data_IF_296363774521
#
_entry.id   IF_296363774521
#
_cell.length_a   1.000
_cell.length_b   1.000
_cell.length_c   1.000
_cell.angle_alpha   90.00
_cell.angle_beta   90.00
_cell.angle_gamma   90.00
#
_symmetry.space_group_name_H-M   'P 1'
#
loop_
_entity.id
_entity.type
_entity.pdbx_description
1 polymer ?
#
# COMPACT_ATOMS: atom_id res chain seq x y z
N UNK A 1 41.85 3.46 17.70
CA UNK A 1 40.67 2.47 17.34
C UNK A 1 39.40 3.23 16.71
N UNK A 2 39.29 3.36 15.65
CA UNK A 2 38.26 4.25 14.67
C UNK A 2 36.85 3.49 14.87
N UNK A 3 35.98 4.48 15.37
CA UNK A 3 34.47 3.47 15.16
C UNK A 3 34.65 3.42 13.71
N UNK A 4 33.97 1.91 13.57
CA UNK A 4 33.50 1.62 12.03
C UNK A 4 31.72 2.14 11.95
N UNK A 5 31.96 3.44 11.49
CA UNK A 5 30.62 4.49 11.39
C UNK A 5 29.79 3.17 10.05
N UNK A 6 29.06 2.78 10.41
CA UNK A 6 28.42 2.41 9.29
C UNK A 6 28.10 3.39 8.28
N UNK A 7 28.69 3.34 7.31
CA UNK A 7 28.45 3.99 6.24
C UNK A 7 27.28 3.69 5.60
N UNK A 8 26.07 4.79 5.95
CA UNK A 8 24.92 4.74 5.20
C UNK A 8 25.14 4.85 3.38
N UNK A 9 24.57 3.62 2.52
CA UNK A 9 24.90 3.56 1.11
C UNK A 9 24.22 5.65 0.62
N UNK A 10 24.89 5.61 -0.30
CA UNK A 10 24.30 6.87 -1.17
C UNK A 10 22.93 6.91 -1.61
N UNK A 11 22.51 8.43 -1.78
CA UNK A 11 21.06 8.67 -1.91
C UNK A 11 20.80 7.60 -3.32
N UNK A 12 21.54 7.74 -4.31
CA UNK A 12 21.46 7.09 -5.26
C UNK A 12 20.80 5.53 -5.33
N UNK A 13 20.74 5.03 -3.87
CA UNK A 13 20.15 3.40 -3.52
C UNK A 13 19.06 3.68 -4.17
N UNK A 14 17.72 5.11 -3.36
CA UNK A 14 16.65 4.91 -3.43
C UNK A 14 16.37 5.20 -4.94
N UNK A 15 17.32 5.14 -5.65
CA UNK A 15 16.97 4.88 -7.35
C UNK A 15 16.47 3.47 -7.51
N UNK A 16 15.88 3.37 -7.32
CA UNK A 16 15.20 1.54 -7.44
C UNK A 16 14.80 1.48 -8.90
N UNK A 17 15.84 0.16 -9.47
CA UNK A 17 15.52 -0.26 -10.65
C UNK A 17 14.36 -0.35 -11.27
N UNK A 18 13.87 -0.71 -12.24
CA UNK A 18 12.61 -1.60 -12.65
C UNK A 18 12.69 -3.06 -12.46
N UNK A 19 11.89 -3.71 -11.80
CA UNK A 19 12.28 -5.20 -11.81
C UNK A 19 12.26 -5.92 -13.02
N UNK A 20 13.24 -6.94 -12.98
CA UNK A 20 13.73 -7.53 -14.12
C UNK A 20 12.13 -8.25 -14.78
N UNK A 21 11.28 -8.74 -14.13
CA UNK A 21 10.51 -9.04 -15.26
C UNK A 21 9.14 -8.22 -15.80
N UNK A 22 9.56 -6.54 -15.66
CA UNK A 22 8.83 -5.90 -16.32
C UNK A 22 9.47 -4.83 -17.31
N UNK A 23 11.30 -5.69 -17.45
CA UNK A 23 11.38 -4.63 -18.59
C UNK A 23 11.15 -5.58 -19.80
N UNK A 24 11.30 -4.44 -21.07
CA UNK A 24 10.59 -4.66 -22.57
C UNK A 24 8.87 -4.45 -22.19
N UNK A 25 8.17 -4.50 -21.17
CA UNK A 25 7.07 -4.71 -21.14
C UNK A 25 6.20 -3.49 -20.76
N UNK A 26 5.15 -3.14 -21.93
CA UNK A 26 4.39 -1.63 -21.16
C UNK A 26 3.65 -2.10 -19.99
N UNK A 27 4.21 -1.20 -18.96
CA UNK A 27 3.78 -1.23 -17.49
C UNK A 27 2.58 -0.72 -17.29
N UNK A 28 2.10 -1.06 -16.51
CA UNK A 28 0.59 -0.28 -15.44
C UNK A 28 1.70 0.84 -15.05
N UNK A 29 1.52 1.67 -14.55
CA UNK A 29 2.01 2.92 -13.68
C UNK A 29 1.19 2.53 -12.60
N UNK A 30 2.33 2.95 -11.06
CA UNK A 30 1.96 2.86 -10.04
C UNK A 30 0.85 3.46 -9.46
N UNK A 31 -0.05 2.94 -8.71
CA UNK A 31 -0.89 3.15 -7.69
C UNK A 31 -0.89 2.93 -6.23
N UNK A 32 -0.48 3.12 -5.71
CA UNK A 32 0.22 3.29 -4.14
C UNK A 32 -1.31 3.62 -3.10
N UNK A 33 -2.02 2.74 -2.98
CA UNK A 33 -3.27 3.23 -1.71
C UNK A 33 -2.81 3.27 -1.00
N UNK A 34 -1.87 3.34 0.13
CA UNK A 34 -1.32 3.84 1.26
C UNK A 34 0.36 4.25 1.03
N UNK A 35 0.34 5.29 1.50
CA UNK A 35 1.63 5.68 1.89
C UNK A 35 1.51 7.04 2.85
N UNK A 36 3.06 7.16 3.77
CA UNK A 36 2.32 8.27 4.46
C UNK A 36 3.80 9.67 3.73
N UNK A 37 3.04 10.15 2.70
CA UNK A 37 3.85 10.95 2.30
C UNK A 37 5.03 11.95 3.00
N UNK A 38 4.31 12.41 3.72
CA UNK A 38 5.41 13.85 4.76
C UNK A 38 6.23 13.09 5.50
N UNK A 39 5.40 12.09 6.36
CA UNK A 39 6.81 10.79 7.25
C UNK A 39 7.86 10.24 6.42
N UNK A 40 7.51 9.81 4.96
CA UNK A 40 8.42 9.92 4.00
C UNK A 40 9.58 10.40 3.50
N UNK A 41 8.79 12.22 3.15
CA UNK A 41 10.25 12.81 3.15
C UNK A 41 10.92 13.40 4.94
N UNK A 42 10.07 13.58 5.57
CA UNK A 42 10.97 13.27 6.93
C UNK A 42 12.25 12.72 7.11
N UNK A 43 12.00 11.23 6.47
CA UNK A 43 12.82 10.14 6.96
C UNK A 43 13.88 10.46 5.85
N UNK A 44 13.42 10.38 4.51
CA UNK A 44 14.23 11.34 3.34
C UNK A 44 15.57 12.14 3.83
N UNK A 45 14.59 13.08 3.77
CA UNK A 45 15.55 13.89 4.55
C UNK A 45 16.61 13.76 6.10
N UNK A 46 15.71 12.95 6.96
CA UNK A 46 16.73 12.62 8.14
C UNK A 46 18.07 11.34 7.27
N UNK A 47 17.34 10.57 6.18
CA UNK A 47 18.72 10.06 5.58
C UNK A 47 19.41 10.48 5.20
N UNK A 48 19.16 11.50 4.42
CA UNK A 48 20.41 12.15 3.37
C UNK A 48 19.67 14.06 3.51
N UNK A 49 20.45 14.62 4.63
CA UNK A 49 20.22 15.99 4.68
C UNK A 49 20.95 16.93 3.53
N UNK A 50 22.17 16.31 2.88
CA UNK A 50 22.21 16.85 2.20
C UNK A 50 22.15 16.22 0.37
N UNK A 51 20.46 15.69 0.41
CA UNK A 51 19.99 15.11 -0.74
C UNK A 51 19.13 15.72 -1.62
N UNK A 52 19.35 15.21 -2.96
CA UNK A 52 19.01 16.27 -4.00
C UNK A 52 17.62 17.27 -3.70
N UNK A 53 16.52 16.79 -2.97
CA UNK A 53 15.27 17.42 -2.93
C UNK A 53 15.08 18.22 -1.65
N UNK A 54 14.58 19.35 -1.80
CA UNK A 54 14.58 20.06 -0.27
C UNK A 54 13.02 20.54 0.09
N UNK A 55 12.04 20.04 -0.54
CA UNK A 55 10.54 19.97 -0.41
C UNK A 55 10.46 18.59 -0.80
N UNK A 56 8.61 18.64 -0.04
CA UNK A 56 8.20 17.43 -0.54
C UNK A 56 7.90 17.30 -2.04
N UNK A 57 6.63 18.31 -2.77
CA UNK A 57 6.77 18.19 -3.90
C UNK A 57 7.56 18.05 -5.15
N UNK A 58 8.91 18.59 -4.89
CA UNK A 58 10.16 18.60 -5.48
C UNK A 58 10.70 17.00 -5.80
N UNK A 59 10.29 16.41 -4.02
CA UNK A 59 10.59 14.80 -3.87
C UNK A 59 9.74 14.19 -5.00
N UNK A 60 8.56 14.43 -4.71
CA UNK A 60 7.67 13.58 -5.63
C UNK A 60 7.74 14.08 -7.04
N UNK A 61 8.23 14.68 -7.84
CA UNK A 61 8.47 14.72 -8.87
C UNK A 61 8.93 14.72 -9.99
N UNK A 62 10.75 14.22 -8.59
CA UNK A 62 11.76 14.04 -8.82
C UNK A 62 12.01 12.46 -9.15
N UNK A 63 11.74 11.65 -7.82
CA UNK A 63 11.09 10.17 -7.41
C UNK A 63 10.37 9.73 -8.01
N UNK A 64 8.99 10.58 -8.43
CA UNK A 64 8.05 9.33 -8.94
C UNK A 64 7.68 10.05 -10.11
N UNK A 65 8.06 11.07 -10.63
CA UNK A 65 7.67 11.74 -12.25
C UNK A 65 8.23 11.17 -13.10
N UNK A 66 7.84 10.58 -14.54
CA UNK A 66 7.93 9.76 -15.40
C UNK A 66 9.03 9.82 -16.08
N UNK A 67 9.35 9.00 -17.29
CA UNK A 67 10.63 8.65 -17.39
C UNK A 67 11.57 10.06 -18.14
N UNK A 68 12.34 10.29 -17.59
CA UNK A 68 13.23 11.67 -18.04
C UNK A 68 13.45 10.96 -19.06
N UNK A 69 13.25 11.75 -20.40
CA UNK A 69 13.88 11.87 -21.42
C UNK A 69 14.89 12.52 -21.75
N UNK A 70 16.05 11.91 -22.09
CA UNK A 70 17.27 11.53 -21.92
C UNK A 70 17.87 12.90 -23.13
N UNK A 71 17.18 14.48 -22.63
CA UNK A 71 17.89 14.78 -23.35
C UNK A 71 17.86 16.35 -22.55
N UNK A 72 17.70 16.48 -21.34
CA UNK A 72 18.76 17.63 -20.22
C UNK A 72 19.19 17.26 -18.96
N UNK A 73 19.53 16.04 -18.63
CA UNK A 73 20.50 15.47 -17.95
C UNK A 73 21.12 14.15 -17.86
N UNK A 74 22.56 13.86 -18.47
CA UNK A 74 22.96 12.92 -18.87
C UNK A 74 23.45 12.10 -17.67
N UNK A 75 22.81 12.24 -16.51
CA UNK A 75 23.58 11.95 -14.89
C UNK A 75 22.72 10.41 -14.75
N UNK A 76 21.64 10.05 -14.71
CA UNK A 76 20.44 9.09 -13.95
C UNK A 76 19.61 8.49 -15.45
N UNK A 77 19.62 7.40 -15.55
CA UNK A 77 19.31 6.35 -16.25
C UNK A 77 17.86 6.69 -15.45
N UNK A 78 17.01 6.27 -16.71
CA UNK A 78 15.39 5.88 -16.13
C UNK A 78 15.12 4.58 -16.18
N UNK A 79 14.48 4.70 -14.70
CA UNK A 79 15.42 3.11 -13.80
C UNK A 79 13.91 2.78 -13.19
N UNK A 80 12.97 3.52 -13.24
CA UNK A 80 11.60 3.55 -12.48
C UNK A 80 9.94 3.62 -13.31
N UNK A 81 9.42 2.51 -12.85
CA UNK A 81 7.91 2.73 -12.98
C UNK A 81 7.12 3.87 -12.77
N UNK A 82 6.76 4.73 -13.73
CA UNK A 82 6.12 6.00 -13.51
C UNK A 82 5.36 5.64 -12.58
N UNK A 83 5.06 6.78 -11.26
CA UNK A 83 3.79 6.71 -10.33
C UNK A 83 2.61 7.80 -10.90
N UNK A 84 1.57 6.78 -10.95
CA UNK A 84 0.13 7.79 -11.70
C UNK A 84 -0.41 8.38 -10.08
N UNK A 85 -0.55 7.49 -9.31
CA UNK A 85 -1.30 7.94 -8.42
C UNK A 85 -0.89 7.52 -6.62
N UNK A 86 -0.88 8.64 -5.77
CA UNK A 86 -0.67 7.68 -4.50
C UNK A 86 -1.55 8.62 -3.77
N UNK A 87 -2.71 7.99 -2.53
CA UNK A 87 -3.22 7.56 -1.33
C UNK A 87 -2.18 8.15 -0.10
N UNK A 88 -2.29 9.76 0.14
CA UNK A 88 -1.68 10.16 1.08
C UNK A 88 -2.41 10.01 2.40
N UNK A 89 -1.99 8.89 3.62
CA UNK A 89 -2.43 8.75 4.56
C UNK A 89 -2.29 9.52 5.80
N UNK A 90 -3.29 10.52 6.01
CA UNK A 90 -3.32 11.64 7.40
C UNK A 90 -3.86 11.06 8.75
N UNK A 91 -2.56 10.44 9.49
CA UNK A 91 -3.27 10.03 11.02
C UNK A 91 -2.52 10.33 12.16
N UNK A 92 -1.15 11.26 11.77
CA UNK A 92 -0.46 11.36 12.55
C UNK A 92 -0.39 12.94 13.77
N UNK A 93 -1.06 12.91 14.38
CA UNK A 93 -1.71 13.85 15.77
C UNK A 93 -0.74 15.40 15.48
N UNK A 94 0.73 15.27 15.46
CA UNK A 94 1.66 16.56 15.41
C UNK A 94 1.42 16.96 13.74
N UNK A 95 1.14 16.20 12.72
CA UNK A 95 0.73 16.36 11.21
C UNK A 95 -0.52 17.43 10.92
N UNK A 96 -1.16 18.03 12.32
CA UNK A 96 -2.48 18.62 12.05
C UNK A 96 -2.30 19.73 12.01
N UNK A 97 -1.54 20.95 12.01
CA UNK A 97 -1.07 21.86 11.61
C UNK A 97 -1.66 21.41 10.11
N UNK A 98 -2.03 22.55 9.51
CA UNK A 98 -3.17 23.05 8.06
C UNK A 98 -2.18 22.44 6.71
N UNK A 99 -1.20 21.82 7.02
CA UNK A 99 0.21 21.28 6.31
C UNK A 99 -0.64 20.17 5.03
N UNK A 100 -1.67 19.24 5.90
CA UNK A 100 -2.02 18.23 4.91
C UNK A 100 -3.25 19.20 4.24
N UNK A 101 -3.79 20.35 4.63
CA UNK A 101 -4.83 20.65 3.68
C UNK A 101 -3.65 21.96 2.65
N UNK A 102 -2.47 22.02 3.03
CA UNK A 102 -1.85 23.12 2.16
C UNK A 102 -1.42 21.83 0.98
N UNK A 103 -0.96 20.48 1.12
CA UNK A 103 -0.95 19.48 0.51
C UNK A 103 -1.60 19.44 -0.77
N UNK A 104 -3.34 19.05 -0.07
CA UNK A 104 -4.31 18.45 -0.77
C UNK A 104 -4.66 20.02 -2.10
N UNK A 105 -5.10 21.30 -0.95
CA UNK A 105 -4.91 22.46 -1.83
C UNK A 105 -4.42 22.61 -3.19
N UNK A 106 -3.06 22.03 -2.86
CA UNK A 106 -2.04 22.37 -4.16
C UNK A 106 -2.37 21.12 -5.01
N UNK A 107 -2.97 20.33 -5.01
CA UNK A 107 -3.81 19.16 -6.00
C UNK A 107 -4.58 19.42 -6.83
N UNK A 108 -5.30 21.03 -5.96
CA UNK A 108 -6.87 20.85 -6.58
C UNK A 108 -6.84 21.17 -8.40
N UNK A 109 -6.01 22.41 -8.13
CA UNK A 109 -5.83 23.19 -10.03
C UNK A 109 -5.25 22.14 -10.83
N UNK A 110 -5.97 22.12 -12.44
CA UNK A 110 -4.95 21.10 -12.95
C UNK A 110 -3.36 21.77 -13.44
N UNK A 111 -3.21 23.63 -13.02
CA UNK A 111 -2.14 24.43 -13.03
C UNK A 111 -1.12 24.21 -11.76
N UNK A 112 -1.89 24.39 -10.42
CA UNK A 112 -1.40 23.49 -9.35
C UNK A 112 -0.83 22.19 -9.26
N UNK A 113 -1.27 21.23 -9.94
CA UNK A 113 -0.78 19.57 -10.13
C UNK A 113 0.15 19.94 -11.21
N UNK A 114 0.70 20.52 -12.50
CA UNK A 114 1.37 20.16 -13.59
C UNK A 114 2.47 20.98 -12.95
N UNK A 115 2.36 21.80 -11.73
CA UNK A 115 3.75 22.41 -11.20
C UNK A 115 4.24 21.55 -9.92
N UNK A 116 3.23 21.43 -9.26
CA UNK A 116 3.65 20.62 -7.85
C UNK A 116 3.81 19.04 -7.66
N UNK A 117 3.12 18.82 -8.45
CA UNK A 117 3.02 16.95 -8.62
C UNK A 117 3.67 16.33 -9.70
N UNK A 118 3.51 17.12 -10.94
CA UNK A 118 3.83 16.50 -12.31
C UNK A 118 2.64 15.23 -12.35
N UNK A 119 2.81 14.61 -12.99
CA UNK A 119 1.67 13.53 -13.47
C UNK A 119 1.06 12.67 -12.21
N UNK A 120 1.68 12.84 -10.91
CA UNK A 120 1.52 12.57 -10.20
C UNK A 120 0.14 12.95 -9.44
N UNK A 121 -1.09 11.93 -9.39
CA UNK A 121 -2.68 12.73 -9.29
C UNK A 121 -2.31 12.16 -7.49
N UNK A 122 -2.37 12.94 -6.53
CA UNK A 122 -2.35 13.11 -5.37
C UNK A 122 -3.40 13.19 -4.53
N UNK A 123 -3.89 12.24 -3.78
CA UNK A 123 -5.03 11.97 -3.01
C UNK A 123 -4.91 11.46 -1.69
N UNK A 124 -5.64 12.09 -0.62
CA UNK A 124 -5.38 10.94 0.35
C UNK A 124 -6.72 10.73 1.25
N UNK A 125 -6.18 10.01 2.33
CA UNK A 125 -7.44 9.76 3.55
C UNK A 125 -6.87 10.71 4.67
N UNK A 126 -7.91 10.65 5.77
CA UNK A 126 -7.88 11.41 7.12
C UNK A 126 -8.78 10.65 7.82
N UNK A 127 -7.99 10.44 8.98
CA UNK A 127 -8.16 9.76 10.30
C UNK A 127 -7.41 11.05 11.69
N UNK A 128 -8.07 10.43 12.61
CA UNK A 128 -7.11 11.41 13.89
C UNK A 128 -7.98 9.77 15.17
N UNK A 129 -6.88 9.07 15.51
CA UNK A 129 -7.01 8.17 16.60
C UNK A 129 -6.92 6.93 16.97
N UNK A 130 -6.33 6.83 15.76
CA UNK A 130 -5.87 4.95 16.43
C UNK A 130 -5.10 4.75 17.21
N UNK A 131 -3.87 5.61 17.53
CA UNK A 131 -2.81 5.30 18.64
C UNK A 131 -3.47 6.38 19.33
N UNK A 132 -4.00 7.27 19.11
CA UNK A 132 -4.72 8.17 20.23
C UNK A 132 -5.94 8.40 20.80
N UNK A 133 -6.85 7.14 20.09
CA UNK A 133 -8.36 7.05 20.23
C UNK A 133 -8.57 7.72 21.85
N UNK A 134 -8.03 7.81 22.57
CA UNK A 134 -8.52 8.28 24.08
C UNK A 134 -8.38 10.22 23.95
N UNK A 135 -7.74 10.17 22.50
CA UNK A 135 -7.87 12.23 22.71
C UNK A 135 -9.14 12.32 21.45
N UNK A 136 -9.94 11.32 20.86
CA UNK A 136 -10.67 11.61 20.13
C UNK A 136 -12.32 12.07 20.61
N UNK A 137 -12.77 13.41 20.20
CA UNK A 137 -13.63 14.29 20.69
C UNK A 137 -14.65 14.81 19.37
N UNK A 138 -15.60 15.13 19.80
CA UNK A 138 -16.43 16.01 19.03
C UNK A 138 -15.75 17.06 18.01
N UNK A 139 -14.69 17.79 18.92
CA UNK A 139 -14.20 18.79 18.04
C UNK A 139 -13.12 18.27 16.83
N UNK A 140 -12.09 16.75 17.31
CA UNK A 140 -11.64 16.36 16.11
C UNK A 140 -12.32 15.71 15.15
N UNK A 141 -13.65 15.21 15.35
CA UNK A 141 -14.79 14.15 14.29
C UNK A 141 -15.37 15.32 13.42
N UNK A 142 -15.22 16.99 14.08
CA UNK A 142 -16.02 18.02 12.76
C UNK A 142 -14.93 18.29 11.92
N UNK A 143 -13.56 18.26 12.87
CA UNK A 143 -12.45 18.72 11.78
C UNK A 143 -11.92 17.40 10.95
N UNK A 144 -12.32 16.12 11.44
CA UNK A 144 -12.19 15.02 9.93
C UNK A 144 -13.58 15.11 8.67
N UNK A 145 -14.72 15.66 10.00
CA UNK A 145 -15.65 15.74 8.89
C UNK A 145 -15.58 16.82 8.16
N UNK A 146 -14.76 17.90 8.27
CA UNK A 146 -13.91 19.26 7.13
C UNK A 146 -13.16 18.56 6.51
N UNK A 147 -12.67 17.86 7.02
CA UNK A 147 -11.66 17.13 6.09
C UNK A 147 -12.01 16.26 4.42
N UNK A 148 -13.54 15.73 4.82
CA UNK A 148 -14.22 14.60 3.81
C UNK A 148 -14.67 15.87 3.06
N UNK A 149 -14.83 16.74 3.23
CA UNK A 149 -15.64 17.40 1.86
C UNK A 149 -14.79 17.97 1.17
N UNK A 150 -13.15 18.09 1.02
CA UNK A 150 -12.15 18.16 0.32
C UNK A 150 -12.55 17.23 -1.22
N UNK A 151 -12.15 17.82 -2.61
CA UNK A 151 -12.27 16.91 -3.57
C UNK A 151 -11.21 16.09 -3.15
N UNK A 152 -10.43 15.82 -3.10
CA UNK A 152 -8.80 15.32 -2.96
C UNK A 152 -9.06 14.33 -1.45
N UNK A 153 -10.52 14.23 -1.18
CA UNK A 153 -10.28 13.13 -0.39
C UNK A 153 -11.08 12.09 -0.84
N UNK A 154 -10.49 10.74 -0.53
CA UNK A 154 -11.25 9.70 -1.46
C UNK A 154 -11.84 8.62 -0.30
N UNK A 155 -11.68 8.79 0.88
CA UNK A 155 -11.89 7.89 1.84
C UNK A 155 -11.64 8.42 3.39
N UNK A 156 -12.52 7.61 4.39
CA UNK A 156 -12.16 7.69 5.79
C UNK A 156 -11.11 6.59 6.30
N UNK A 157 -10.05 7.06 6.95
CA UNK A 157 -8.80 5.87 7.35
C UNK A 157 -7.67 7.09 7.70
N UNK A 158 -7.01 6.38 8.25
CA UNK A 158 -6.84 4.79 9.22
C UNK A 158 -7.50 4.58 9.80
N UNK A 159 -8.56 3.91 10.42
CA UNK A 159 -9.14 3.57 11.58
C UNK A 159 -9.12 2.54 12.07
N UNK A 160 -9.42 1.95 13.05
CA UNK A 160 -8.94 0.55 13.55
C UNK A 160 -8.97 0.24 14.69
N UNK A 161 -8.01 -0.88 14.94
CA UNK A 161 -7.75 -1.44 16.55
C UNK A 161 -6.19 -1.75 16.24
N UNK A 162 -5.71 -1.47 17.88
CA UNK A 162 -4.29 -2.07 17.80
C UNK A 162 -4.07 -2.68 18.89
N UNK A 163 -4.09 -3.77 19.03
CA UNK A 163 -3.73 -4.16 20.61
C UNK A 163 -2.14 -4.67 20.89
N UNK A 164 -1.14 -5.03 19.87
CA UNK A 164 0.05 -4.62 20.28
C UNK A 164 0.39 -3.71 20.58
N UNK A 165 0.68 -2.15 20.56
CA UNK A 165 0.98 -1.14 21.25
C UNK A 165 0.00 -1.07 22.56
N UNK A 166 -1.20 -1.09 22.44
CA UNK A 166 -2.13 -0.96 23.47
C UNK A 166 -2.14 0.53 23.71
N UNK A 167 -2.20 1.67 23.21
CA UNK A 167 -1.89 2.94 23.43
C UNK A 167 -2.79 4.00 23.82
N UNK A 168 -4.26 3.48 23.93
CA UNK A 168 -5.42 3.42 24.62
C UNK A 168 -6.21 2.51 24.54
N UNK A 169 -7.14 2.42 25.43
CA UNK A 169 -7.91 1.27 26.31
C UNK A 169 -8.48 0.44 24.97
N UNK A 170 -8.81 -0.63 24.84
CA UNK A 170 -9.13 -0.89 24.03
C UNK A 170 -10.99 -0.93 23.65
N UNK A 171 -11.95 -1.09 25.10
CA UNK A 171 -12.66 -0.23 25.30
C UNK A 171 -13.03 1.04 24.28
N UNK A 172 -11.91 1.80 24.57
CA UNK A 172 -12.25 3.19 23.74
C UNK A 172 -11.66 3.18 22.47
N UNK A 173 -10.85 2.12 21.95
CA UNK A 173 -10.60 1.97 20.73
C UNK A 173 -11.64 1.73 20.19
N UNK A 174 -12.66 0.48 20.49
CA UNK A 174 -13.84 0.03 19.83
C UNK A 174 -14.93 1.55 20.10
N UNK A 175 -14.93 2.01 20.99
CA UNK A 175 -16.29 3.19 20.93
C UNK A 175 -15.59 4.05 19.86
N UNK A 176 -14.74 4.48 19.23
CA UNK A 176 -13.60 5.19 18.75
C UNK A 176 -14.05 4.60 16.97
N UNK A 177 -13.77 3.59 17.09
CA UNK A 177 -14.09 2.93 15.90
C UNK A 177 -15.44 3.02 15.24
N UNK A 178 -16.29 2.40 16.20
CA UNK A 178 -17.75 2.24 15.73
C UNK A 178 -18.61 4.10 15.30
N UNK A 179 -18.16 4.35 16.21
CA UNK A 179 -18.52 6.08 15.68
C UNK A 179 -17.56 6.18 14.70
N UNK A 180 -16.32 6.24 14.10
CA UNK A 180 -15.91 6.97 12.61
C UNK A 180 -16.48 6.01 11.74
N UNK A 181 -17.06 4.60 12.39
CA UNK A 181 -17.64 3.80 10.53
C UNK A 181 -18.85 4.68 10.63
N UNK A 182 -19.78 5.22 11.68
CA UNK A 182 -20.73 5.15 11.32
C UNK A 182 -20.93 6.29 10.44
N UNK A 183 -20.21 7.30 10.97
CA UNK A 183 -19.81 8.73 9.94
C UNK A 183 -19.58 8.45 8.45
N UNK A 184 -18.32 7.57 8.69
CA UNK A 184 -18.04 7.09 6.86
C UNK A 184 -19.05 6.82 6.57
N UNK A 185 -19.93 6.28 7.01
CA UNK A 185 -21.33 5.51 5.88
C UNK A 185 -22.11 6.23 5.64
N UNK A 186 -22.50 7.75 6.54
CA UNK A 186 -23.32 8.37 6.42
C UNK A 186 -22.89 9.50 5.50
N UNK A 187 -21.31 9.34 5.55
CA UNK A 187 -20.83 10.49 4.42
C UNK A 187 -20.44 9.74 2.99
N UNK A 188 -20.66 8.03 2.86
CA UNK A 188 -20.74 7.79 1.48
C UNK A 188 -18.82 7.62 1.10
N UNK A 189 -18.38 7.39 1.98
CA UNK A 189 -16.75 7.73 2.09
C UNK A 189 -16.45 6.04 2.51
N UNK A 190 -15.63 5.69 1.49
CA UNK A 190 -14.62 4.08 1.83
C UNK A 190 -13.97 4.23 2.68
N UNK A 191 -13.65 2.45 3.53
CA UNK A 191 -13.54 2.55 4.45
C UNK A 191 -11.76 2.11 4.64
N UNK A 192 -10.66 2.65 4.83
CA UNK A 192 -9.27 2.54 5.50
C UNK A 192 -9.26 1.83 6.81
N UNK A 193 -8.97 0.48 6.74
CA UNK A 193 -8.97 -0.16 8.27
C UNK A 193 -7.42 -0.61 8.77
N UNK A 194 -6.99 -0.35 9.85
CA UNK A 194 -6.15 -0.97 10.46
C UNK A 194 -6.72 -2.41 11.17
N UNK A 195 -5.72 -3.43 11.27
CA UNK A 195 -6.09 -4.47 12.53
C UNK A 195 -4.68 -4.61 12.57
N UNK A 196 -4.26 -5.12 13.76
CA UNK A 196 -3.32 -5.78 14.78
C UNK A 196 -3.91 -6.45 15.80
N UNK A 197 -3.76 -7.78 16.01
CA UNK A 197 -4.02 -8.49 16.89
C UNK A 197 -5.44 -8.51 17.48
N UNK A 198 -6.55 -7.70 17.10
CA UNK A 198 -7.46 -7.54 16.69
C UNK A 198 -8.98 -8.18 16.29
N UNK A 199 -8.39 -9.43 15.43
CA UNK A 199 -9.13 -10.48 14.59
C UNK A 199 -10.77 -10.33 14.97
N UNK A 200 -10.95 -11.35 15.88
CA UNK A 200 -12.63 -10.97 16.23
C UNK A 200 -13.56 -10.06 16.53
N UNK A 201 -12.82 -8.82 17.33
CA UNK A 201 -13.55 -7.09 17.31
C UNK A 201 -13.71 -6.78 16.12
N UNK A 202 -12.82 -6.63 15.52
CA UNK A 202 -12.39 -6.36 13.63
C UNK A 202 -13.61 -6.73 13.22
N UNK A 203 -13.93 -8.68 12.54
CA UNK A 203 -14.95 -9.14 12.25
C UNK A 203 -16.23 -8.45 12.32
N UNK A 204 -16.68 -8.81 13.89
CA UNK A 204 -18.27 -8.49 14.76
C UNK A 204 -18.02 -6.95 14.51
N UNK A 205 -17.08 -6.18 15.00
CA UNK A 205 -17.59 -4.69 14.66
C UNK A 205 -18.10 -4.26 13.25
N UNK A 206 -17.06 -4.55 12.06
CA UNK A 206 -17.76 -3.99 10.50
C UNK A 206 -18.72 -5.09 10.34
N UNK A 207 -18.69 -6.40 10.75
CA UNK A 207 -20.21 -7.01 10.14
C UNK A 207 -21.70 -6.53 10.96
N UNK A 208 -21.75 -5.71 11.82
CA UNK A 208 -22.43 -5.24 12.98
C UNK A 208 -22.91 -3.83 12.45
N UNK A 209 -22.10 -2.89 12.12
CA UNK A 209 -22.30 -1.37 12.02
C UNK A 209 -21.64 -1.00 10.34
N UNK A 210 -21.01 -1.68 9.45
CA UNK A 210 -21.45 -1.75 8.30
C UNK A 210 -21.93 -1.94 7.58
N UNK A 211 -22.16 -2.19 6.05
CA UNK A 211 -23.16 -2.30 5.30
C UNK A 211 -22.59 -2.96 4.79
N UNK A 212 -23.02 -4.47 3.91
CA UNK A 212 -22.55 -5.48 3.21
C UNK A 212 -21.85 -5.04 1.79
N UNK A 213 -22.60 -4.42 1.13
CA UNK A 213 -22.00 -3.80 -0.07
C UNK A 213 -20.81 -2.59 0.01
N UNK A 214 -20.51 -2.34 1.30
CA UNK A 214 -19.59 -1.00 1.80
C UNK A 214 -18.16 -1.69 1.17
N UNK A 215 -17.49 -0.16 0.85
CA UNK A 215 -15.82 -0.39 0.35
C UNK A 215 -15.17 -0.58 1.04
N UNK A 216 -14.33 -1.27 0.98
CA UNK A 216 -13.39 -1.79 2.17
C UNK A 216 -12.03 -2.07 2.42
N UNK A 217 -10.90 -1.23 2.52
CA UNK A 217 -9.61 -1.94 2.00
C UNK A 217 -8.85 -1.92 4.09
N UNK A 218 -8.53 -3.19 3.70
CA UNK A 218 -7.81 -3.65 4.77
C UNK A 218 -6.58 -3.64 4.70
N UNK A 219 -6.04 -2.10 5.45
CA UNK A 219 -4.33 -1.85 4.86
C UNK A 219 -3.65 -2.57 5.75
N UNK A 220 -2.31 -2.74 5.11
CA UNK A 220 -0.78 -3.99 5.74
C UNK A 220 -1.69 -4.94 6.09
N UNK A 221 -2.10 -6.15 5.63
CA UNK A 221 -2.24 -7.05 5.68
C UNK A 221 -1.54 -8.02 6.35
N UNK A 222 -1.48 -8.21 7.42
CA UNK A 222 -0.37 -9.31 8.32
C UNK A 222 -1.12 -10.20 9.15
N UNK A 223 -2.14 -9.97 9.77
CA UNK A 223 -3.05 -10.89 10.95
C UNK A 223 -3.69 -12.18 10.21
N UNK A 224 -3.87 -13.06 11.50
CA UNK A 224 -4.36 -14.19 10.80
C UNK A 224 -5.55 -14.51 9.35
N UNK A 225 -5.31 -15.31 8.67
CA UNK A 225 -5.43 -16.06 7.12
C UNK A 225 -7.31 -16.06 7.38
N UNK A 226 -7.47 -16.61 9.09
CA UNK A 226 -9.00 -16.72 8.67
C UNK A 226 -10.26 -15.37 8.93
N UNK A 227 -9.19 -14.11 9.53
CA UNK A 227 -10.02 -13.48 9.24
C UNK A 227 -9.81 -12.58 8.34
N UNK A 228 -9.08 -12.43 7.25
CA UNK A 228 -9.20 -12.37 5.65
C UNK A 228 -10.34 -12.99 5.16
N UNK A 229 -10.33 -14.30 5.29
CA UNK A 229 -11.12 -15.44 4.58
C UNK A 229 -12.72 -14.54 5.28
N UNK A 230 -13.23 -14.64 6.65
CA UNK A 230 -14.14 -14.30 6.82
C UNK A 230 -14.83 -12.90 6.08
N UNK A 231 -13.70 -11.66 6.10
CA UNK A 231 -14.01 -10.85 6.03
C UNK A 231 -14.50 -10.59 4.76
N UNK A 232 -13.31 -11.41 3.42
CA UNK A 232 -13.62 -11.29 2.08
C UNK A 232 -14.71 -12.18 1.95
N UNK A 233 -15.22 -13.11 2.67
CA UNK A 233 -16.67 -13.55 2.27
C UNK A 233 -17.73 -13.36 2.82
N UNK A 234 -17.65 -11.84 3.78
CA UNK A 234 -18.88 -11.34 4.16
C UNK A 234 -18.60 -10.04 3.28
N UNK A 235 -17.93 -9.50 2.75
CA UNK A 235 -17.79 -7.99 2.01
C UNK A 235 -17.78 -8.27 0.47
N UNK A 236 -18.55 -8.39 -0.42
CA UNK A 236 -18.11 -8.34 -1.84
C UNK A 236 -17.39 -7.38 -2.00
N UNK A 237 -16.83 -6.20 -2.01
CA UNK A 237 -16.58 -4.62 -1.75
C UNK A 237 -15.21 -4.79 -0.77
N UNK A 238 -14.84 -5.64 -0.52
CA UNK A 238 -13.55 -5.60 0.40
C UNK A 238 -12.25 -5.56 -0.57
N UNK A 239 -11.01 -5.08 -0.14
CA UNK A 239 -9.46 -5.06 -0.60
C UNK A 239 -8.75 -5.36 0.76
N UNK A 240 -7.75 -6.49 0.28
CA UNK A 240 -6.64 -6.57 1.11
C UNK A 240 -5.05 -5.79 0.75
N UNK A 241 -4.93 -4.90 1.42
CA UNK A 241 -3.68 -4.17 0.94
C UNK A 241 -2.33 -5.07 1.52
N UNK A 242 -1.57 -5.04 0.11
CA UNK A 242 -0.16 -6.03 0.07
C UNK A 242 0.68 -4.88 -0.16
N UNK A 243 1.56 -4.61 1.26
CA UNK A 243 2.56 -4.36 1.30
C UNK A 243 3.81 -5.14 1.24
N UNK A 244 5.29 -4.70 1.04
CA UNK A 244 6.60 -5.01 1.22
C UNK A 244 6.91 -6.07 2.56
N UNK A 245 6.16 -6.09 3.29
CA UNK A 245 6.18 -7.39 4.03
C UNK A 245 5.41 -8.67 3.80
N UNK A 246 5.11 -8.52 2.40
CA UNK A 246 4.85 -10.32 2.37
C UNK A 246 5.82 -10.85 2.06
N UNK A 247 7.28 -10.17 1.88
CA UNK A 247 8.20 -10.69 1.43
C UNK A 247 9.11 -11.51 2.13
N UNK A 248 8.57 -10.58 3.93
CA UNK A 248 9.34 -10.75 5.01
C UNK A 248 9.48 -12.76 5.59
N UNK A 249 10.83 -13.20 5.71
CA UNK A 249 10.68 -14.44 6.60
C UNK A 249 9.28 -14.72 7.55
N UNK A 250 9.07 -13.87 8.39
CA UNK A 250 8.68 -13.87 9.32
C UNK A 250 6.63 -13.81 9.07
N UNK A 251 6.15 -12.99 7.61
CA UNK A 251 5.07 -13.61 7.69
C UNK A 251 4.53 -13.88 6.48
N UNK A 252 4.38 -14.66 7.10
CA UNK A 252 3.70 -16.19 6.48
C UNK A 252 1.94 -15.79 6.00
N UNK A 253 1.64 -15.01 6.96
CA UNK A 253 0.01 -15.18 6.67
C UNK A 253 -0.62 -14.31 5.31
N UNK A 254 0.27 -13.74 4.93
CA UNK A 254 -0.14 -12.36 3.77
C UNK A 254 0.25 -13.23 2.53
N UNK A 255 1.14 -13.62 2.65
CA UNK A 255 1.52 -15.19 1.63
C UNK A 255 0.35 -15.88 1.02
N UNK A 256 -0.03 -16.61 2.12
CA UNK A 256 -0.97 -17.62 2.40
C UNK A 256 -2.47 -17.09 1.76
N UNK A 257 -3.22 -15.54 2.29
CA UNK A 257 -3.68 -15.16 2.15
C UNK A 257 -4.22 -14.97 0.19
N UNK A 258 -2.55 -14.51 -0.30
CA UNK A 258 -2.69 -14.24 -1.56
C UNK A 258 -2.87 -15.88 -2.38
N UNK A 259 -2.52 -16.60 -1.77
CA UNK A 259 -2.87 -18.59 -2.18
C UNK A 259 -4.25 -18.35 -2.51
N UNK A 260 -4.81 -18.41 -1.09
CA UNK A 260 -6.49 -18.76 -1.22
C UNK A 260 -7.53 -17.98 -1.85
N UNK A 261 -6.76 -16.60 -1.98
CA UNK A 261 -7.53 -15.38 -2.96
C UNK A 261 -7.76 -16.18 -4.41
N UNK A 262 -6.38 -16.37 -5.03
CA UNK A 262 -6.35 -17.46 -6.70
C UNK A 262 -7.35 -18.74 -6.79
N UNK A 263 -6.96 -19.17 -5.68
CA UNK A 263 -8.15 -20.56 -5.44
C UNK A 263 -9.68 -20.57 -4.94
N UNK A 264 -10.02 -19.37 -4.57
CA UNK A 264 -11.42 -19.08 -4.04
C UNK A 264 -12.32 -18.54 -5.37
N UNK A 265 -11.46 -18.61 -6.57
CA UNK A 265 -12.29 -17.87 -7.99
C UNK A 265 -11.83 -18.58 -9.36
N UNK A 266 -12.54 -19.86 -9.12
CA UNK A 266 -11.95 -20.88 -10.47
C UNK A 266 -12.68 -20.36 -11.85
N UNK A 267 -13.40 -19.37 -11.40
CA UNK A 267 -14.24 -19.23 -12.83
C UNK A 267 -13.53 -17.62 -13.34
N UNK A 268 -13.19 -16.93 -12.48
CA UNK A 268 -11.82 -15.51 -12.59
C UNK A 268 -11.55 -15.58 -11.99
N UNK A 269 -9.94 -16.72 -11.83
CA UNK A 269 -8.77 -16.54 -11.37
C UNK A 269 -7.88 -15.18 -11.29
N UNK A 270 -8.09 -14.44 -12.27
CA UNK A 270 -7.45 -12.60 -11.99
C UNK A 270 -8.14 -11.78 -11.21
N UNK A 271 -9.25 -12.26 -11.04
CA UNK A 271 -10.07 -11.66 -9.80
C UNK A 271 -9.72 -11.63 -8.41
N UNK A 272 -8.65 -10.98 -8.19
CA UNK A 272 -7.22 -10.69 -6.96
C UNK A 272 -8.24 -9.54 -6.27
N UNK A 273 -8.65 -9.85 -5.06
CA UNK A 273 -9.31 -8.76 -4.24
C UNK A 273 -8.09 -7.72 -3.46
N UNK A 274 -7.40 -7.73 -4.07
CA UNK A 274 -6.09 -6.65 -3.69
C UNK A 274 -5.67 -5.79 -3.79
N UNK A 275 -5.13 -4.47 -3.17
CA UNK A 275 -4.47 -3.18 -3.21
C UNK A 275 -2.97 -3.27 -3.25
N UNK A 276 -1.84 -2.55 -3.85
CA UNK A 276 -0.78 -2.22 -3.77
C UNK A 276 -0.60 -1.25 -3.33
N UNK A 277 0.46 -1.12 -2.00
CA UNK A 277 0.53 -0.49 -0.96
C UNK A 277 2.22 -0.26 -0.47
N UNK A 278 2.94 0.95 -0.23
CA UNK A 278 4.13 0.83 0.39
C UNK A 278 3.96 0.37 1.94
N UNK A 279 2.84 1.44 2.44
CA UNK A 279 2.96 2.41 4.07
C UNK A 279 4.69 2.91 4.11
N UNK A 280 4.46 3.69 3.21
CA UNK A 280 5.67 3.99 3.25
C UNK A 280 6.03 5.55 4.02
N UNK A 281 7.19 5.24 5.07
CA UNK A 281 8.44 5.08 4.70
C UNK A 281 8.94 3.52 5.34
N UNK A 282 7.71 2.31 5.94
CA UNK A 282 7.86 1.82 6.70
C UNK A 282 8.40 0.26 6.09
N UNK A 283 7.52 0.31 5.48
CA UNK A 283 7.24 -1.28 4.65
C UNK A 283 8.55 -1.66 3.45
N UNK A 284 9.98 -1.27 3.64
CA UNK A 284 10.42 -2.15 2.72
C UNK A 284 10.67 -3.42 2.17
N UNK A 285 10.82 -3.69 0.98
CA UNK A 285 10.48 -5.55 0.09
C UNK A 285 12.15 -5.59 0.47
N UNK A 286 11.69 -6.72 1.34
CA UNK A 286 13.20 -7.63 1.77
C UNK A 286 13.26 -8.71 0.26
N UNK A 287 12.95 -8.31 -0.60
CA UNK A 287 13.29 -9.14 -1.99
C UNK A 287 14.87 -9.00 -2.75
N UNK A 288 15.14 -8.25 -2.06
CA UNK A 288 16.19 -8.03 -3.31
C UNK A 288 17.44 -9.13 -2.73
N UNK A 289 17.95 -9.86 -3.99
CA UNK A 289 18.99 -10.40 -3.98
C UNK A 289 20.64 -9.58 -3.66
N UNK A 290 21.28 -10.52 -2.88
CA UNK A 290 23.01 -9.93 -3.10
C UNK A 290 23.32 -9.37 -4.07
N UNK A 291 23.37 -9.75 -5.60
CA UNK A 291 23.59 -8.43 -6.52
C UNK A 291 22.79 -7.23 -6.36
N UNK A 292 21.64 -7.69 -6.49
CA UNK A 292 20.92 -6.22 -6.11
C UNK A 292 21.59 -5.04 -5.15
N UNK A 293 21.62 -5.87 -4.23
CA UNK A 293 22.12 -5.18 -2.98
C UNK A 293 23.55 -4.44 -3.13
N UNK A 294 24.13 -5.11 -4.06
CA UNK A 294 25.97 -4.90 -4.20
C UNK A 294 25.59 -3.74 -5.31
N UNK A 295 24.67 -3.68 -6.48
CA UNK A 295 24.55 -2.26 -7.00
C UNK A 295 23.69 -1.26 -6.51
N UNK A 296 23.26 -1.47 -5.74
CA UNK A 296 22.59 -0.19 -4.76
C UNK A 296 23.51 -0.04 -3.90
N UNK A 297 24.93 -0.49 -3.91
CA UNK A 297 25.69 0.12 -2.90
C UNK A 297 26.00 -0.71 -1.49
N UNK A 298 24.49 -1.43 -0.99
CA UNK A 298 24.30 -1.94 -0.19
C UNK A 298 24.93 -3.19 0.59
N UNK A 299 25.68 -3.24 1.63
CA UNK A 299 26.29 -4.34 2.33
C UNK A 299 25.25 -5.43 2.45
N UNK A 300 25.66 -6.76 1.79
CA UNK A 300 25.04 -7.91 1.99
C UNK A 300 24.16 -8.01 3.33
N UNK A 301 22.81 -8.76 2.98
CA UNK A 301 21.81 -8.17 4.36
C UNK A 301 21.44 -6.77 5.14
N UNK A 302 22.03 -5.68 4.24
CA UNK A 302 21.25 -4.84 4.69
C UNK A 302 19.74 -4.51 3.86
N UNK A 303 18.97 -3.86 4.82
CA UNK A 303 17.42 -3.02 4.24
C UNK A 303 17.89 -1.34 3.34
N UNK A 304 17.30 -1.44 2.83
CA UNK A 304 17.31 0.12 1.99
C UNK A 304 16.81 0.75 3.23
N UNK A 305 17.43 2.23 3.02
CA UNK A 305 16.99 3.02 4.44
C UNK A 305 15.57 3.76 4.28
N UNK A 306 14.71 3.33 3.44
CA UNK A 306 13.39 4.00 4.04
C UNK A 306 12.64 2.95 2.72
N UNK A 307 11.49 3.04 2.98
CA UNK A 307 10.15 2.24 1.60
C UNK A 307 10.22 4.04 0.99
N UNK A 308 9.96 3.63 -0.50
CA UNK A 308 8.85 5.04 -0.81
C UNK A 308 8.10 4.29 -1.93
N UNK A 309 7.04 4.89 -3.07
CA UNK A 309 6.05 4.49 -3.61
C UNK A 309 6.99 3.80 -5.06
N UNK A 310 7.67 4.08 -5.50
CA UNK A 310 8.60 3.67 -6.62
C UNK A 310 9.03 2.10 -6.49
N UNK A 311 8.73 1.20 -4.79
CA UNK A 311 8.81 0.42 -4.73
C UNK A 311 7.90 -1.37 -5.17
N UNK A 312 6.53 -0.01 -5.46
CA UNK A 312 5.49 -1.14 -5.76
C UNK A 312 5.82 -2.24 -6.78
N UNK A 313 6.81 -2.03 -7.62
CA UNK A 313 6.91 -3.25 -8.76
C UNK A 313 7.56 -4.61 -8.03
N UNK A 314 8.06 -4.25 -7.11
CA UNK A 314 9.04 -5.10 -6.18
C UNK A 314 8.03 -6.11 -5.20
N UNK A 315 7.36 -5.26 -4.55
CA UNK A 315 5.88 -5.94 -4.27
C UNK A 315 5.26 -6.78 -4.76
N UNK A 316 4.96 -6.09 -6.15
CA UNK A 316 4.21 -7.09 -7.51
C UNK A 316 4.62 -8.27 -7.76
N UNK A 317 5.73 -8.12 -8.17
CA UNK A 317 6.64 -9.32 -8.51
C UNK A 317 7.11 -10.72 -7.58
N UNK A 318 6.89 -10.12 -6.08
CA UNK A 318 6.62 -11.17 -5.40
C UNK A 318 5.17 -11.66 -4.99
N UNK A 319 3.87 -10.48 -4.93
CA UNK A 319 2.65 -11.12 -5.25
C UNK A 319 2.11 -12.08 -6.84
N UNK A 320 2.61 -11.82 -7.75
CA UNK A 320 3.00 -13.12 -8.62
C UNK A 320 3.46 -14.59 -8.68
N UNK A 321 4.81 -14.38 -8.16
CA UNK A 321 4.89 -15.28 -7.15
C UNK A 321 4.20 -16.44 -6.83
N UNK A 322 4.03 -15.30 -5.21
CA UNK A 322 3.08 -16.49 -4.42
C UNK A 322 1.83 -16.87 -4.75
N UNK A 323 1.27 -16.15 -6.24
CA UNK A 323 -0.14 -16.36 -6.78
C UNK A 323 0.23 -17.34 -7.84
N UNK A 324 1.42 -18.00 -8.31
CA UNK A 324 1.76 -18.90 -9.09
C UNK A 324 1.82 -20.02 -8.26
N UNK A 325 2.33 -20.07 -6.84
CA UNK A 325 2.59 -21.18 -6.21
C UNK A 325 1.29 -21.48 -5.54
N UNK A 326 0.15 -20.81 -5.53
CA UNK A 326 -1.35 -21.26 -5.06
C UNK A 326 -1.81 -21.73 -6.17
N UNK A 327 -1.90 -21.45 -7.27
CA UNK A 327 -2.00 -22.00 -8.45
C UNK A 327 -2.03 -23.09 -8.98
N UNK A 328 -0.08 -23.65 -8.39
CA UNK A 328 0.27 -25.09 -8.47
C UNK A 328 -0.40 -25.75 -7.59
N UNK A 329 -0.67 -25.34 -6.11
CA UNK A 329 -0.92 -26.35 -5.58
C UNK A 329 -2.13 -26.81 -5.34
N UNK A 330 -3.26 -25.99 -6.26
CA UNK A 330 -4.42 -26.60 -7.15
C UNK A 330 -4.50 -26.98 -7.74
N UNK A 331 -3.47 -27.13 -9.15
CA UNK A 331 -3.58 -27.81 -9.69
C UNK A 331 -2.99 -29.48 -9.30
N UNK A 332 -2.42 -29.73 -8.25
CA UNK A 332 -1.48 -30.43 -7.48
C UNK A 332 -2.80 -31.45 -6.88
N UNK A 333 -3.76 -30.66 -6.30
CA UNK A 333 -5.04 -31.34 -6.06
C UNK A 333 -5.97 -31.43 -6.57
N UNK A 334 -6.24 -31.15 -7.98
CA UNK A 334 -7.10 -31.14 -9.07
C UNK A 334 -6.73 -32.54 -9.56
N UNK A 335 -5.34 -32.98 -9.77
CA UNK A 335 -4.48 -33.96 -10.45
C UNK A 335 -4.58 -35.25 -9.03
N UNK A 336 -4.72 -35.03 -8.49
CA UNK A 336 -4.45 -35.45 -7.44
C UNK A 336 -6.21 -36.36 -7.03
N UNK A 337 -7.46 -35.58 -7.16
CA UNK A 337 -8.84 -35.74 -6.71
C UNK A 337 -9.42 -36.36 -8.33
N UNK A 338 -9.02 -35.57 -9.36
CA UNK A 338 -9.15 -36.52 -10.71
C UNK A 338 -8.54 -36.37 -11.67
N UNK A 339 -7.71 -37.40 -11.79
CA UNK A 339 -6.80 -37.71 -12.99
C UNK A 339 -7.40 -38.32 -14.80
N UNK A 340 -7.70 -36.89 -15.36
CA UNK A 340 -8.45 -36.49 -16.46
C UNK A 340 -7.40 -35.85 -16.97
N UNK A 341 -6.65 -36.12 -18.52
CA UNK A 341 -6.39 -35.13 -19.35
C UNK A 341 -6.92 -33.46 -19.39
N UNK A 342 -7.95 -33.35 -19.12
CA UNK A 342 -8.40 -31.86 -18.96
C UNK A 342 -7.93 -31.12 -18.01
N UNK A 343 -7.37 -31.91 -16.73
CA UNK A 343 -6.75 -31.11 -16.10
C UNK A 343 -5.68 -30.27 -16.25
N UNK A 344 -4.90 -31.01 -17.02
CA UNK A 344 -3.60 -30.58 -17.60
C UNK A 344 -3.54 -29.84 -18.49
N UNK A 345 -4.84 -29.93 -19.31
CA UNK A 345 -4.50 -28.46 -20.28
C UNK A 345 -4.73 -27.33 -19.58
N UNK A 346 -6.26 -27.37 -19.01
CA UNK A 346 -5.99 -25.80 -17.62
C UNK A 346 -5.56 -25.44 -16.93
N UNK A 347 -4.11 -26.01 -16.28
CA UNK A 347 -3.40 -25.76 -16.10
C UNK A 347 -2.15 -24.91 -16.59
N UNK A 348 -2.41 -25.13 -18.03
CA UNK A 348 -0.99 -23.96 -19.01
C UNK A 348 -1.67 -22.81 -18.36
N UNK A 349 -2.94 -21.90 -18.44
CA UNK A 349 -2.96 -20.90 -19.50
C UNK A 349 -3.39 -19.95 -18.13
N UNK A 350 -2.44 -19.90 -17.21
CA UNK A 350 -2.76 -19.38 -15.72
C UNK A 350 -1.77 -19.18 -14.92
N UNK A 351 -0.43 -18.17 -15.59
CA UNK A 351 0.61 -17.97 -14.94
C UNK A 351 0.36 -15.99 -14.44
N UNK A 352 0.52 -15.59 -13.11
CA UNK A 352 0.56 -14.30 -12.96
C UNK A 352 1.94 -13.90 -12.94
N UNK A 353 1.78 -12.33 -14.10
CA UNK A 353 3.21 -11.46 -14.20
C UNK A 353 3.09 -10.19 -13.20
N UNK A 354 3.96 -9.70 -12.92
CA UNK A 354 4.05 -8.66 -11.91
C UNK A 354 3.34 -7.39 -12.36
N UNK A 355 2.74 -7.57 -13.93
CA UNK A 355 2.63 -6.26 -14.76
C UNK A 355 0.84 -6.60 -14.20
N UNK A 356 0.58 -7.99 -14.44
CA UNK A 356 -1.13 -8.29 -14.65
C UNK A 356 -1.45 -8.06 -12.85
N UNK A 357 -0.49 -8.33 -11.59
CA UNK A 357 -0.73 -8.30 -10.95
C UNK A 357 -0.99 -6.67 -10.39
N UNK A 358 -0.07 -5.83 -11.46
CA UNK A 358 -0.47 -4.25 -10.85
C UNK A 358 -1.75 -3.44 -11.81
N UNK A 359 -2.01 -4.19 -12.52
CA UNK A 359 -2.83 -4.01 -13.73
C UNK A 359 -4.12 -4.52 -12.84
N UNK A 360 -4.35 -5.55 -12.10
CA UNK A 360 -5.73 -5.98 -11.16
C UNK A 360 -5.46 -4.89 -9.78
N UNK A 361 -4.39 -4.82 -9.16
CA UNK A 361 -4.51 -3.67 -7.81
C UNK A 361 -5.04 -2.63 -8.40
N UNK A 362 -4.29 -1.75 -9.51
CA UNK A 362 -5.10 -0.60 -9.57
C UNK A 362 -6.45 -0.63 -10.26
N UNK A 363 -7.06 -1.43 -10.64
CA UNK A 363 -8.71 -1.52 -10.95
C UNK A 363 -9.25 -1.76 -9.81
N UNK A 364 -8.98 -2.27 -8.85
CA UNK A 364 -9.45 -2.81 -7.71
C UNK A 364 -9.36 -1.34 -6.93
N UNK A 365 -8.04 -0.42 -7.05
CA UNK A 365 -7.79 0.65 -6.40
C UNK A 365 -9.15 1.88 -7.00
N UNK A 366 -9.22 2.28 -8.13
CA UNK A 366 -10.35 2.37 -8.72
C UNK A 366 -11.77 2.17 -8.62
N UNK A 367 -12.22 0.95 -8.51
CA UNK A 367 -12.98 0.17 -7.23
C UNK A 367 -13.68 1.43 -6.01
N UNK A 368 -12.24 0.74 -5.64
CA UNK A 368 -12.32 1.37 -3.89
C UNK A 368 -12.56 2.81 -3.86
N UNK A 369 -11.05 3.72 -4.27
CA UNK A 369 -11.33 4.73 -4.29
C UNK A 369 -11.73 5.83 -5.56
N UNK A 370 -11.90 5.02 -6.43
CA UNK A 370 -12.42 6.24 -7.57
C UNK A 370 -11.10 6.88 -8.69
N UNK A 371 -9.76 6.36 -7.80
CA UNK A 371 -8.40 7.04 -8.62
C UNK A 371 -8.15 5.99 -10.07
#
# INVERSE_FOLDING_TARGET
>A
MGKKGSSKPAETCLDVPQVPSLVDVDVTPICDTHTHLHSTFSAYRGAYPAGRYENITDFVKGFYGGPRTASNDEALPTVHVPVKSIVDVWCEAPILSNEWKELADSALTEESRAEKWGDVDYWFVMERGRHEARNYNDEVEAEIKGAMKHPRNVGWGEIGLDYHYDNSPREIQREVLIRQLKCAVELGKPLTIHTREANDDIYEILTTHVPKEWKIHIHCFTDAVDLAERLLAHFPNLYIGITGVITYATNLNTAQVVRNLVKSNPSDPKALRIVLETDAPYMVPSNLTSVQQKAFGLKSNARMPLCHTGMIPWTAEFVATVANQGLAEQVIQDVESRPSEEAKENSKKLSWTAEEVMRVARENAKAMYGI
#
